data_IF_215823852319
#
_entry.id   IF_215823852319
#
_cell.length_a   1.000
_cell.length_b   1.000
_cell.length_c   1.000
_cell.angle_alpha   90.00
_cell.angle_beta   90.00
_cell.angle_gamma   90.00
#
_symmetry.space_group_name_H-M   'P 1'
#
loop_
_entity.id
_entity.type
_entity.pdbx_description
1 polymer ?
#
# COMPACT_ATOMS: atom_id res chain seq x y z
N UNK A 1 19.08 -10.68 2.73
CA UNK A 1 19.03 -11.90 3.37
C UNK A 1 17.55 -11.03 4.56
N UNK A 2 17.01 -10.05 4.68
CA UNK A 2 16.09 -9.53 5.73
C UNK A 2 14.72 -10.34 5.11
N UNK A 3 14.51 -11.18 4.74
CA UNK A 3 13.16 -12.02 4.53
C UNK A 3 12.95 -12.98 6.37
N UNK A 4 12.10 -12.28 7.07
CA UNK A 4 11.81 -12.92 8.09
C UNK A 4 10.62 -14.18 8.14
N UNK A 5 9.74 -14.27 6.90
CA UNK A 5 8.60 -14.69 6.32
C UNK A 5 8.92 -15.69 5.70
N UNK A 6 8.60 -17.12 5.19
CA UNK A 6 8.54 -17.88 4.69
C UNK A 6 8.18 -17.27 2.75
N UNK A 7 6.85 -16.45 3.03
CA UNK A 7 6.59 -15.42 1.80
C UNK A 7 8.05 -14.70 1.44
N UNK A 8 8.35 -13.32 1.84
CA UNK A 8 9.51 -13.09 1.70
C UNK A 8 10.82 -13.80 1.19
N UNK A 9 11.25 -15.01 2.14
CA UNK A 9 12.14 -15.56 1.57
C UNK A 9 12.23 -16.27 0.14
N UNK A 10 10.73 -16.66 0.02
CA UNK A 10 10.18 -17.45 -1.40
C UNK A 10 10.49 -16.02 -2.58
N UNK A 11 10.00 -15.03 -2.49
CA UNK A 11 10.49 -13.92 -3.26
C UNK A 11 11.64 -13.34 -3.84
N UNK A 12 12.62 -13.36 -2.35
CA UNK A 12 13.94 -13.24 -2.43
C UNK A 12 14.53 -14.50 -3.50
N UNK A 13 14.26 -15.48 -3.43
CA UNK A 13 14.77 -16.77 -4.05
C UNK A 13 13.97 -16.55 -5.25
N UNK A 14 13.11 -16.40 -5.55
CA UNK A 14 12.42 -16.14 -6.84
C UNK A 14 13.41 -15.49 -8.04
N UNK A 15 13.57 -14.31 -7.24
CA UNK A 15 13.98 -13.15 -7.78
C UNK A 15 15.33 -12.97 -7.65
N UNK A 16 16.49 -14.48 -7.29
CA UNK A 16 17.72 -14.86 -7.73
C UNK A 16 17.95 -15.21 -8.92
N UNK A 17 16.85 -15.91 -8.38
CA UNK A 17 16.28 -17.36 -9.71
C UNK A 17 16.08 -17.22 -10.59
N UNK A 18 15.51 -15.95 -10.98
CA UNK A 18 14.68 -15.27 -12.36
C UNK A 18 16.47 -14.53 -12.90
N UNK A 19 16.77 -13.41 -12.02
CA UNK A 19 18.25 -13.38 -12.78
C UNK A 19 19.37 -14.25 -12.94
N UNK A 20 19.63 -15.35 -12.02
CA UNK A 20 20.32 -16.42 -12.37
C UNK A 20 20.18 -17.09 -13.64
N UNK A 21 18.68 -17.53 -14.08
CA UNK A 21 18.40 -18.09 -15.82
C UNK A 21 18.38 -17.81 -16.82
N UNK A 22 18.89 -16.68 -17.20
CA UNK A 22 19.34 -15.77 -18.36
C UNK A 22 20.93 -16.12 -18.42
N UNK A 23 21.61 -15.91 -17.27
CA UNK A 23 23.55 -15.98 -17.36
C UNK A 23 23.85 -17.72 -17.24
N UNK A 24 23.01 -18.46 -17.16
CA UNK A 24 23.51 -19.95 -17.43
C UNK A 24 23.09 -20.16 -19.06
N UNK A 25 22.24 -19.79 -19.89
CA UNK A 25 22.10 -19.49 -20.84
C UNK A 25 22.82 -19.26 -22.03
N UNK A 26 23.69 -17.75 -21.42
CA UNK A 26 24.84 -17.41 -22.13
C UNK A 26 26.33 -18.66 -21.82
N UNK A 27 26.70 -18.94 -20.49
CA UNK A 27 27.87 -20.05 -20.17
C UNK A 27 27.66 -21.11 -21.01
N UNK A 28 25.97 -21.52 -21.58
CA UNK A 28 25.99 -22.71 -22.10
C UNK A 28 26.84 -22.70 -23.85
N UNK A 29 26.17 -21.44 -24.31
CA UNK A 29 26.70 -21.19 -25.59
C UNK A 29 28.24 -20.87 -25.93
N UNK A 30 29.03 -20.33 -25.25
CA UNK A 30 30.36 -19.78 -24.85
C UNK A 30 30.84 -21.44 -24.88
N UNK A 31 30.78 -22.23 -23.60
CA UNK A 31 30.87 -23.64 -23.88
C UNK A 31 31.05 -24.40 -25.01
N UNK A 32 29.74 -24.17 -25.77
CA UNK A 32 29.36 -24.99 -27.17
C UNK A 32 30.27 -24.35 -28.77
N UNK A 33 30.78 -22.86 -27.89
CA UNK A 33 31.61 -22.53 -29.45
C UNK A 33 33.31 -22.74 -29.02
N UNK A 34 33.86 -22.89 -28.30
CA UNK A 34 35.20 -23.71 -27.05
C UNK A 34 35.08 -25.53 -27.83
N UNK A 35 34.37 -25.79 -27.70
CA UNK A 35 34.07 -27.30 -28.38
C UNK A 35 33.82 -27.57 -29.88
N UNK A 36 34.02 -26.26 -30.66
CA UNK A 36 33.45 -26.11 -32.28
C UNK A 36 34.89 -27.28 -32.68
N UNK A 37 35.28 -28.24 -32.80
CA UNK A 37 36.39 -29.16 -33.29
C UNK A 37 35.78 -30.60 -33.65
N UNK A 38 35.49 -30.58 -34.82
CA UNK A 38 35.19 -31.83 -35.45
C UNK A 38 34.52 -33.18 -34.93
N UNK A 39 33.37 -33.43 -35.67
CA UNK A 39 32.83 -34.32 -35.75
C UNK A 39 31.64 -34.90 -34.90
N UNK A 40 30.28 -35.19 -34.82
CA UNK A 40 29.43 -36.06 -34.54
C UNK A 40 28.48 -35.49 -33.66
N UNK A 41 27.05 -34.95 -33.74
CA UNK A 41 25.93 -34.47 -33.19
C UNK A 41 25.51 -35.80 -31.59
N UNK A 42 26.72 -35.90 -30.38
CA UNK A 42 26.81 -36.15 -29.17
C UNK A 42 26.57 -34.67 -28.81
N UNK A 43 25.82 -34.23 -27.98
CA UNK A 43 25.41 -33.61 -26.62
C UNK A 43 26.42 -33.96 -25.53
N UNK A 44 27.14 -32.85 -25.77
CA UNK A 44 28.86 -33.34 -24.39
C UNK A 44 27.98 -33.55 -22.78
N UNK A 45 29.00 -34.49 -21.83
CA UNK A 45 28.64 -34.52 -20.29
C UNK A 45 28.21 -32.89 -20.39
N UNK A 46 28.98 -31.45 -20.28
CA UNK A 46 28.58 -30.54 -19.91
C UNK A 46 27.34 -29.90 -20.29
N UNK A 47 26.74 -30.22 -21.55
CA UNK A 47 26.13 -29.85 -21.98
C UNK A 47 24.51 -30.62 -21.25
N UNK A 48 24.10 -31.24 -20.89
CA UNK A 48 23.46 -32.51 -20.13
C UNK A 48 23.39 -32.17 -18.69
N UNK A 49 24.35 -31.42 -17.97
CA UNK A 49 24.56 -31.17 -16.45
C UNK A 49 24.10 -29.67 -16.46
N UNK A 50 24.29 -28.99 -17.53
CA UNK A 50 23.30 -27.78 -17.86
C UNK A 50 21.93 -27.79 -18.56
N UNK A 51 21.51 -28.87 -19.02
CA UNK A 51 20.08 -28.85 -18.80
C UNK A 51 19.33 -29.33 -17.81
N UNK A 52 20.11 -30.67 -16.74
CA UNK A 52 19.52 -30.57 -15.92
C UNK A 52 19.17 -29.75 -15.30
N UNK A 53 20.56 -28.97 -14.82
CA UNK A 53 20.46 -28.10 -13.59
C UNK A 53 19.35 -26.54 -14.47
N UNK A 54 19.26 -26.13 -15.51
CA UNK A 54 17.97 -25.56 -16.34
C UNK A 54 16.95 -26.13 -15.64
N UNK A 55 16.37 -27.36 -15.74
CA UNK A 55 15.06 -28.51 -15.46
C UNK A 55 14.99 -28.31 -14.12
N UNK A 56 16.00 -27.85 -12.98
CA UNK A 56 15.87 -28.09 -12.09
C UNK A 56 15.67 -26.92 -10.96
N UNK A 57 16.36 -25.76 -11.77
CA UNK A 57 15.98 -24.38 -11.93
C UNK A 57 14.15 -23.95 -12.45
N UNK A 58 13.94 -24.49 -13.82
CA UNK A 58 12.59 -23.85 -13.47
C UNK A 58 11.53 -24.41 -13.10
N UNK A 59 11.71 -26.05 -12.33
CA UNK A 59 11.03 -26.90 -11.76
C UNK A 59 10.96 -25.94 -10.03
N UNK A 60 12.02 -25.62 -9.94
CA UNK A 60 11.80 -24.37 -8.70
C UNK A 60 11.36 -23.11 -8.55
N UNK A 61 11.67 -22.47 -9.65
CA UNK A 61 10.96 -21.62 -10.38
C UNK A 61 9.09 -21.21 -10.38
N UNK A 62 8.52 -22.67 -10.66
CA UNK A 62 7.40 -22.51 -10.82
C UNK A 62 7.09 -23.03 -9.54
N UNK A 63 7.66 -23.82 -8.89
CA UNK A 63 6.99 -24.37 -6.72
C UNK A 63 7.09 -23.07 -6.51
N UNK A 64 8.30 -22.06 -6.35
CA UNK A 64 8.09 -20.89 -5.76
C UNK A 64 6.90 -19.91 -6.57
N UNK A 65 6.16 -19.87 -7.58
CA UNK A 65 5.36 -19.18 -8.05
C UNK A 65 4.16 -19.56 -7.64
N UNK A 66 4.29 -21.07 -7.75
CA UNK A 66 2.20 -21.53 -6.91
C UNK A 66 2.25 -21.05 -5.86
N UNK A 67 3.28 -21.20 -4.86
CA UNK A 67 3.42 -21.10 -3.66
C UNK A 67 2.97 -19.45 -2.69
N UNK A 68 3.35 -18.22 -4.13
CA UNK A 68 2.89 -16.78 -3.97
C UNK A 68 2.13 -16.46 -4.12
N UNK A 69 1.29 -17.61 -5.44
CA UNK A 69 0.02 -17.55 -6.02
C UNK A 69 -0.77 -17.72 -4.87
N UNK A 70 -0.64 -18.69 -3.83
CA UNK A 70 -1.87 -19.17 -2.76
C UNK A 70 -1.51 -18.32 -2.14
N UNK A 71 -0.35 -17.37 -1.11
CA UNK A 71 -0.60 -16.55 -0.46
C UNK A 71 -1.33 -15.52 -1.04
N UNK A 72 -1.46 -15.10 -2.01
CA UNK A 72 -2.14 -13.98 -2.92
C UNK A 72 -3.44 -13.99 -2.88
N UNK A 73 -3.68 -15.52 -2.88
CA UNK A 73 -5.20 -15.83 -2.98
C UNK A 73 -5.70 -16.07 -1.66
N UNK A 74 -5.00 -16.28 -0.55
CA UNK A 74 -5.44 -15.81 0.77
C UNK A 74 -5.17 -14.67 1.60
N UNK A 75 -4.52 -13.91 0.60
CA UNK A 75 -4.43 -12.05 1.05
C UNK A 75 -5.79 -11.48 0.84
N UNK A 76 -6.35 -11.61 -0.79
CA UNK A 76 -7.39 -11.26 -1.31
C UNK A 76 -8.66 -12.03 -0.88
N UNK A 77 -8.68 -13.14 0.12
CA UNK A 77 -9.72 -13.59 0.55
C UNK A 77 -9.75 -12.73 2.15
N UNK A 78 -8.87 -12.18 2.78
CA UNK A 78 -8.53 -11.39 3.80
C UNK A 78 -8.91 -9.74 3.68
N UNK A 79 -8.50 -9.53 2.32
CA UNK A 79 -9.23 -8.39 2.10
C UNK A 79 -10.41 -7.95 1.80
N UNK A 80 -11.14 -8.89 1.68
CA UNK A 80 -12.64 -9.18 1.45
C UNK A 80 -13.39 -9.08 2.38
N UNK A 81 -12.65 -9.74 3.68
CA UNK A 81 -13.43 -9.96 5.02
C UNK A 81 -13.03 -8.48 5.60
N UNK A 82 -11.69 -7.82 5.52
CA UNK A 82 -11.90 -6.33 5.96
C UNK A 82 -12.51 -5.28 5.32
N UNK A 83 -12.60 -5.42 4.80
CA UNK A 83 -13.73 -4.77 3.53
C UNK A 83 -15.23 -4.75 4.15
N UNK A 84 -15.45 -5.76 4.24
CA UNK A 84 -16.80 -6.42 4.70
C UNK A 84 -17.02 -5.85 6.49
N UNK A 85 -15.73 -5.71 7.16
CA UNK A 85 -15.51 -5.04 8.65
C UNK A 85 -15.95 -3.67 8.62
N UNK A 86 -15.49 -3.03 7.30
CA UNK A 86 -15.45 -1.76 7.45
C UNK A 86 -14.35 -0.82 8.28
N UNK A 87 -13.18 -2.21 8.43
CA UNK A 87 -11.84 -0.99 8.76
C UNK A 87 -10.95 -0.99 7.79
N UNK A 88 -10.55 0.37 7.57
CA UNK A 88 -10.24 1.46 6.76
C UNK A 88 -8.60 0.46 6.75
N UNK A 89 -7.80 0.21 5.74
CA UNK A 89 -6.41 0.05 5.54
C UNK A 89 -5.89 1.29 4.87
N UNK A 90 -5.06 1.64 5.98
CA UNK A 90 -3.76 2.77 5.26
C UNK A 90 -2.71 1.73 4.96
N UNK A 91 -1.75 2.08 3.52
CA UNK A 91 -0.94 1.73 3.34
C UNK A 91 0.47 2.61 3.48
N UNK A 92 1.77 2.18 3.77
CA UNK A 92 3.02 3.24 3.94
C UNK A 92 3.38 3.07 3.08
N UNK A 93 3.56 3.55 1.69
CA UNK A 93 4.32 3.77 0.50
C UNK A 93 5.45 4.82 0.39
N UNK A 94 6.53 4.79 -0.25
CA UNK A 94 7.58 5.42 -0.55
C UNK A 94 8.93 4.95 -0.68
N UNK A 95 9.71 5.72 -0.85
CA UNK A 95 11.62 5.66 -1.61
C UNK A 95 11.83 4.82 -0.52
N UNK A 96 12.83 3.74 -0.73
CA UNK A 96 14.25 3.17 0.23
C UNK A 96 14.73 4.46 1.21
N UNK A 97 14.64 4.07 2.47
CA UNK A 97 15.00 5.03 3.42
C UNK A 97 14.91 6.18 3.87
N UNK A 98 13.57 6.78 3.25
CA UNK A 98 12.35 7.54 3.50
C UNK A 98 12.04 7.66 4.86
N UNK A 99 12.02 6.87 5.75
CA UNK A 99 11.67 6.53 6.81
C UNK A 99 10.65 6.03 7.28
N UNK A 100 9.49 4.78 6.65
CA UNK A 100 8.84 4.30 6.58
C UNK A 100 8.53 3.83 7.46
N UNK A 101 9.41 2.45 8.05
CA UNK A 101 9.01 1.87 9.41
C UNK A 101 9.13 2.44 10.49
N UNK A 102 10.34 3.81 10.86
CA UNK A 102 10.55 4.53 11.68
C UNK A 102 8.64 5.73 11.78
N UNK A 103 8.75 5.70 10.87
CA UNK A 103 7.10 6.30 11.01
C UNK A 103 5.96 5.63 11.60
N UNK A 104 5.70 4.08 10.80
CA UNK A 104 5.32 3.13 11.43
C UNK A 104 5.34 2.93 13.00
N UNK A 105 6.35 2.63 13.64
CA UNK A 105 6.46 2.85 14.49
C UNK A 105 6.19 3.98 15.69
N UNK A 106 6.38 5.14 15.54
CA UNK A 106 6.28 6.42 15.58
C UNK A 106 4.41 6.95 15.62
N UNK A 107 3.53 5.81 14.95
CA UNK A 107 2.12 6.09 14.63
C UNK A 107 1.66 4.96 15.88
N UNK A 108 2.77 4.00 16.14
CA UNK A 108 2.49 2.55 16.54
C UNK A 108 2.47 2.46 17.75
N UNK A 109 3.58 3.03 18.48
CA UNK A 109 3.93 3.03 19.66
C UNK A 109 4.68 1.49 19.75
N UNK A 110 4.98 0.95 18.60
CA UNK A 110 5.42 -0.65 17.99
C UNK A 110 7.02 -1.03 18.65
N UNK A 111 7.77 0.10 19.05
CA UNK A 111 9.23 -0.39 19.21
C UNK A 111 10.15 -1.59 18.41
N UNK A 112 9.60 -1.46 17.12
CA UNK A 112 10.59 -2.60 16.17
C UNK A 112 11.72 -1.85 15.74
N UNK A 113 12.87 -2.47 16.25
CA UNK A 113 14.49 -2.11 15.33
C UNK A 113 13.99 -1.61 14.00
N UNK A 114 14.60 -0.57 13.88
CA UNK A 114 14.47 0.21 12.51
C UNK A 114 16.03 -0.37 12.22
N UNK A 115 16.33 -0.85 11.14
CA UNK A 115 17.46 -0.16 10.59
C UNK A 115 18.01 0.63 9.48
N UNK A 116 18.78 1.26 9.47
CA UNK A 116 19.57 2.17 8.06
C UNK A 116 19.90 1.27 7.87
N UNK A 117 19.07 0.55 6.62
CA UNK A 117 19.63 -0.33 5.48
C UNK A 117 18.34 -0.05 4.68
N UNK A 118 19.25 -0.23 2.85
CA UNK A 118 18.40 -0.32 1.98
C UNK A 118 17.20 -1.44 2.33
N UNK A 119 15.79 -1.38 1.64
CA UNK A 119 14.97 -2.90 1.83
C UNK A 119 15.11 -3.34 3.83
N UNK A 120 14.97 -2.78 4.18
CA UNK A 120 14.74 -2.98 5.63
C UNK A 120 13.65 -3.86 6.37
N UNK A 121 12.94 -2.99 5.39
CA UNK A 121 10.78 -4.00 5.40
C UNK A 121 10.98 -4.68 4.16
N UNK A 122 10.99 -5.81 4.17
CA UNK A 122 10.64 -6.92 3.23
C UNK A 122 9.42 -7.55 3.21
N UNK A 123 8.90 -7.91 4.33
CA UNK A 123 7.37 -8.44 4.82
C UNK A 123 6.79 -7.59 5.53
N UNK A 124 5.61 -7.26 4.52
CA UNK A 124 4.20 -6.20 5.04
C UNK A 124 4.34 -6.39 6.49
N UNK A 125 4.43 -5.49 7.20
CA UNK A 125 3.74 -5.51 8.76
C UNK A 125 2.25 -4.85 9.12
N UNK A 126 1.57 -5.44 9.59
CA UNK A 126 0.06 -4.68 9.40
C UNK A 126 0.21 -4.52 10.84
N UNK A 127 -0.61 -3.37 11.29
CA UNK A 127 -0.99 -2.97 12.78
C UNK A 127 -1.88 -2.11 13.28
N UNK A 128 -2.81 -2.07 14.08
CA UNK A 128 -3.42 -1.04 14.21
C UNK A 128 -3.37 0.51 14.61
N UNK A 129 -3.82 0.81 14.26
CA UNK A 129 -3.85 2.98 14.29
C UNK A 129 -5.30 3.36 14.96
N UNK A 130 -5.16 3.96 16.35
CA UNK A 130 -5.81 4.33 16.93
C UNK A 130 -5.98 6.27 16.01
N UNK A 131 -7.19 6.73 15.38
CA UNK A 131 -7.25 7.73 15.18
C UNK A 131 -8.61 8.27 16.19
N UNK A 132 -8.26 10.38 16.02
CA UNK A 132 -8.90 10.56 16.75
C UNK A 132 -10.19 10.61 16.09
N UNK A 133 -11.16 10.56 16.89
CA UNK A 133 -12.61 9.95 17.15
C UNK A 133 -12.94 8.53 17.71
N UNK A 134 -11.85 8.12 18.08
CA UNK A 134 -12.02 6.32 17.97
C UNK A 134 -12.41 5.43 17.11
N UNK A 135 -11.86 5.94 16.10
CA UNK A 135 -11.97 4.74 14.93
C UNK A 135 -10.48 4.33 14.93
N UNK A 136 -10.51 3.35 14.47
CA UNK A 136 -9.39 2.04 14.48
C UNK A 136 -9.54 1.66 13.03
N UNK A 137 -8.12 1.97 12.47
CA UNK A 137 -7.56 1.60 11.26
C UNK A 137 -6.31 0.42 10.99
N UNK A 138 -6.30 -0.26 9.95
CA UNK A 138 -5.44 -0.82 10.14
C UNK A 138 -4.19 -0.42 9.02
N UNK A 139 -2.73 0.03 9.63
CA UNK A 139 -1.85 0.57 9.20
C UNK A 139 -0.88 -0.74 8.65
N UNK A 140 -0.50 -0.58 7.51
CA UNK A 140 0.56 -1.65 6.57
C UNK A 140 1.91 -0.60 6.20
N UNK A 141 2.71 -1.35 6.63
CA UNK A 141 4.44 -0.63 6.05
C UNK A 141 4.85 -1.63 4.55
N UNK A 142 5.09 -1.36 4.02
CA UNK A 142 5.43 -1.90 2.36
C UNK A 142 6.86 -2.26 2.51
N UNK A 143 7.72 -2.88 1.38
CA UNK A 143 9.08 -2.39 0.96
C UNK A 143 9.08 -1.25 0.54
N UNK A 144 10.66 -0.69 0.34
CA UNK A 144 11.19 0.91 0.04
C UNK A 144 11.43 0.31 -1.52
N UNK A 145 11.03 1.36 -2.50
CA UNK A 145 11.09 1.32 -3.68
C UNK A 145 12.29 2.62 -4.35
N UNK A 146 13.16 1.62 -5.26
CA UNK A 146 14.08 2.41 -5.68
C UNK A 146 13.98 2.84 -7.07
N UNK A 147 14.90 3.60 -7.52
CA UNK A 147 15.29 4.09 -8.92
C UNK A 147 15.69 3.04 -9.19
N UNK A 148 14.92 2.46 -10.82
CA UNK A 148 15.59 1.33 -11.52
C UNK A 148 15.36 0.19 -10.58
N UNK A 149 14.03 -0.36 -9.94
CA UNK A 149 13.47 -1.94 -9.56
C UNK A 149 13.51 -2.52 -11.13
N UNK A 150 14.19 -3.25 -11.26
CA UNK A 150 14.22 -4.51 -12.26
C UNK A 150 13.17 -4.94 -12.53
N UNK A 151 12.74 -5.30 -13.59
CA UNK A 151 10.87 -5.76 -13.76
C UNK A 151 10.94 -7.24 -13.01
N UNK A 152 12.12 -7.81 -13.09
CA UNK A 152 12.27 -8.87 -12.14
C UNK A 152 11.81 -8.92 -10.88
N UNK A 153 12.52 -7.97 -10.24
CA UNK A 153 12.05 -7.49 -9.04
C UNK A 153 10.68 -7.16 -9.03
N UNK A 154 10.28 -6.41 -9.45
CA UNK A 154 8.77 -6.15 -9.36
C UNK A 154 8.18 -6.99 -9.82
N UNK A 155 7.82 -7.83 -10.18
CA UNK A 155 7.01 -9.47 -10.85
C UNK A 155 7.36 -10.60 -9.27
N UNK A 156 8.38 -10.34 -8.86
CA UNK A 156 8.93 -11.17 -7.33
C UNK A 156 8.11 -10.29 -6.49
N UNK A 157 8.06 -9.19 -6.31
CA UNK A 157 7.61 -8.54 -5.11
C UNK A 157 5.65 -8.20 -5.54
N UNK A 158 5.15 -8.63 -6.38
CA UNK A 158 4.11 -8.35 -6.57
C UNK A 158 3.13 -8.82 -6.05
N UNK A 159 3.47 -9.75 -5.16
CA UNK A 159 2.58 -10.05 -4.09
C UNK A 159 2.41 -9.24 -2.63
N UNK A 160 3.48 -8.91 -2.83
CA UNK A 160 3.94 -7.71 -1.39
C UNK A 160 3.18 -6.88 -1.37
N UNK A 161 3.17 -6.35 -2.93
CA UNK A 161 2.60 -4.65 -3.57
C UNK A 161 1.41 -4.92 -3.95
N UNK A 162 0.55 -6.18 -3.90
CA UNK A 162 -0.97 -6.17 -3.96
C UNK A 162 -1.82 -5.48 -2.71
N UNK A 163 -0.80 -5.21 -1.51
CA UNK A 163 -1.77 -4.66 -0.75
C UNK A 163 -1.39 -3.15 -0.88
N UNK A 164 -0.85 -2.39 -1.43
CA UNK A 164 -0.92 -1.43 -2.43
C UNK A 164 -2.47 -0.99 -3.30
N UNK A 165 -2.50 -2.13 -3.88
CA UNK A 165 -3.99 -1.94 -4.74
C UNK A 165 -5.40 -2.15 -3.80
N UNK A 166 -5.04 -2.45 -3.10
CA UNK A 166 -5.85 -3.07 -1.56
C UNK A 166 -6.60 -1.46 -0.52
N UNK A 167 -5.23 -0.45 -0.80
CA UNK A 167 -5.62 0.32 0.33
C UNK A 167 -6.50 1.16 -0.12
N UNK A 168 -6.99 1.98 1.12
CA UNK A 168 -8.14 3.07 1.58
C UNK A 168 -7.41 4.08 1.03
N UNK A 169 -5.93 4.23 1.34
CA UNK A 169 -5.63 4.95 1.25
C UNK A 169 -3.68 4.92 1.76
N UNK A 170 -3.17 5.57 0.42
CA UNK A 170 -1.37 5.66 0.60
C UNK A 170 -1.20 6.54 1.26
N UNK A 171 -0.53 6.36 2.53
CA UNK A 171 0.56 7.40 2.93
C UNK A 171 1.84 7.39 2.18
N UNK A 172 2.41 7.91 1.55
CA UNK A 172 3.32 8.41 0.64
C UNK A 172 4.42 9.11 1.28
N UNK A 173 5.67 8.59 2.01
CA UNK A 173 6.51 9.16 2.52
C UNK A 173 7.49 9.47 1.72
N UNK A 174 7.96 10.68 2.13
CA UNK A 174 9.32 11.07 1.20
C UNK A 174 10.25 11.80 2.11
N UNK A 175 11.61 11.53 1.60
CA UNK A 175 12.40 12.57 2.34
C UNK A 175 12.94 13.42 2.10
N UNK A 176 12.58 14.58 3.17
CA UNK A 176 12.47 15.96 3.19
C UNK A 176 13.87 17.01 2.73
N UNK A 177 14.72 16.04 3.14
CA UNK A 177 15.88 15.85 3.10
C UNK A 177 16.97 15.56 2.08
N UNK A 178 16.07 14.68 1.23
CA UNK A 178 16.18 14.46 -0.43
C UNK A 178 16.79 15.51 -1.52
N UNK A 179 17.71 15.67 -2.00
CA UNK A 179 18.43 16.36 -2.97
C UNK A 179 17.76 16.55 -3.74
N UNK A 180 16.36 15.73 -4.63
CA UNK A 180 15.48 15.66 -5.31
C UNK A 180 14.32 14.99 -4.82
N UNK A 181 13.39 15.31 -4.15
CA UNK A 181 11.94 14.72 -3.51
C UNK A 181 10.88 14.42 -4.38
N UNK A 182 10.94 15.13 -5.60
CA UNK A 182 10.27 15.57 -6.82
C UNK A 182 10.11 14.19 -7.77
N UNK A 183 11.37 14.08 -7.88
CA UNK A 183 11.96 12.74 -8.55
C UNK A 183 11.30 11.47 -7.91
N UNK A 184 11.68 11.59 -6.36
CA UNK A 184 11.48 10.54 -5.54
C UNK A 184 10.12 10.17 -5.81
N UNK A 185 9.43 11.31 -5.65
CA UNK A 185 7.64 11.22 -5.73
C UNK A 185 7.21 10.47 -6.95
N UNK A 186 7.53 10.94 -8.13
CA UNK A 186 7.47 10.44 -9.59
C UNK A 186 7.43 9.33 -9.79
N UNK A 187 8.77 8.60 -9.25
CA UNK A 187 9.73 6.92 -9.53
C UNK A 187 8.42 6.26 -8.39
N UNK A 188 8.13 6.75 -7.38
CA UNK A 188 6.93 5.77 -6.08
C UNK A 188 5.90 5.72 -7.26
N UNK A 189 5.40 6.90 -7.42
CA UNK A 189 3.84 7.21 -8.08
C UNK A 189 4.00 5.94 -9.62
N UNK A 190 4.92 6.27 -10.75
CA UNK A 190 4.95 5.33 -11.75
C UNK A 190 5.27 3.32 -10.97
N UNK A 191 5.50 3.47 -10.02
CA UNK A 191 5.81 1.59 -9.61
C UNK A 191 3.92 1.39 -8.94
N UNK A 192 3.90 2.30 -8.01
CA UNK A 192 2.25 2.32 -7.46
C UNK A 192 0.88 1.91 -8.43
N UNK A 193 1.59 2.95 -9.78
CA UNK A 193 0.56 2.42 -10.83
C UNK A 193 1.00 1.27 -11.95
N UNK A 194 2.39 0.44 -11.80
CA UNK A 194 2.30 -0.35 -12.15
C UNK A 194 1.91 -1.60 -11.44
N UNK A 195 1.83 -1.20 -10.09
CA UNK A 195 0.92 -2.59 -9.34
C UNK A 195 -0.76 -2.24 -9.01
N UNK A 196 -1.09 -1.12 -9.95
CA UNK A 196 -2.49 -1.17 -9.73
C UNK A 196 -3.18 0.16 -8.82
N UNK A 197 -2.38 0.62 -8.13
CA UNK A 197 -2.60 1.48 -6.89
C UNK A 197 -3.19 3.07 -7.70
N UNK A 198 -3.01 3.46 -8.72
CA UNK A 198 -2.74 4.45 -9.53
C UNK A 198 -4.17 5.50 -9.05
N UNK A 199 -5.10 4.73 -9.01
CA UNK A 199 -6.60 5.05 -8.71
C UNK A 199 -6.64 5.51 -7.19
N UNK A 200 -5.77 4.89 -6.19
CA UNK A 200 -6.19 5.36 -4.81
C UNK A 200 -5.40 6.79 -4.33
N UNK A 201 -6.65 7.04 -3.23
CA UNK A 201 -6.19 8.44 -2.56
C UNK A 201 -4.62 8.05 -2.00
N UNK A 202 -4.24 9.55 -2.19
CA UNK A 202 -2.42 9.67 -1.50
C UNK A 202 -2.37 10.78 -0.69
N UNK A 203 -2.03 10.40 0.44
CA UNK A 203 -1.62 11.85 1.19
C UNK A 203 -0.10 11.89 1.68
N UNK A 204 0.62 12.68 0.91
CA UNK A 204 2.21 13.13 1.04
C UNK A 204 2.37 13.59 2.24
N UNK A 205 3.69 13.08 2.61
CA UNK A 205 3.81 12.91 4.08
C UNK A 205 6.06 13.10 3.70
N UNK A 206 6.34 14.27 4.19
CA UNK A 206 7.35 15.00 4.21
C UNK A 206 8.12 14.47 5.43
N UNK A 207 8.85 13.48 5.19
CA UNK A 207 9.66 13.06 6.89
C UNK A 207 10.98 13.72 6.72
N UNK A 208 11.02 13.52 7.58
CA UNK A 208 12.91 13.91 8.00
C UNK A 208 13.05 15.44 8.24
N UNK A 209 11.82 16.45 8.91
CA UNK A 209 11.59 17.27 8.72
C UNK A 209 12.76 18.42 9.45
N UNK A 210 13.02 17.32 10.90
CA UNK A 210 14.02 17.74 11.49
C UNK A 210 15.75 18.26 10.48
N UNK A 211 15.89 17.41 10.24
CA UNK A 211 16.73 17.72 8.84
C UNK A 211 16.72 18.59 7.64
N UNK A 212 15.83 18.81 7.45
CA UNK A 212 15.24 19.36 6.28
C UNK A 212 14.52 21.35 7.04
N UNK A 213 15.19 22.70 6.46
CA UNK A 213 14.56 23.65 6.85
C UNK A 213 13.39 23.79 5.33
N UNK A 214 13.11 23.03 4.78
CA UNK A 214 12.78 23.00 3.30
C UNK A 214 11.51 22.52 3.67
N UNK A 215 11.24 21.37 4.79
CA UNK A 215 10.12 20.36 4.76
C UNK A 215 8.67 21.37 4.97
N UNK A 216 8.68 22.09 5.65
CA UNK A 216 6.89 22.68 6.09
C UNK A 216 6.70 23.48 4.44
N UNK A 217 7.56 24.09 3.58
CA UNK A 217 7.47 24.79 2.13
C UNK A 217 6.94 23.83 1.27
N UNK A 218 7.61 22.02 1.64
CA UNK A 218 7.44 21.46 0.48
C UNK A 218 5.47 21.11 0.69
N UNK A 219 5.13 20.85 1.86
CA UNK A 219 4.12 20.68 2.95
C UNK A 219 2.86 21.49 2.11
N UNK A 220 3.55 22.54 2.14
CA UNK A 220 2.30 23.46 1.83
C UNK A 220 2.25 23.54 0.03
N UNK A 221 3.54 23.58 -0.58
CA UNK A 221 3.52 23.65 -1.88
C UNK A 221 2.44 22.34 -2.59
N UNK A 222 2.03 20.96 -1.66
CA UNK A 222 1.50 19.85 -2.03
C UNK A 222 0.01 19.79 -1.20
N UNK A 223 -0.68 20.06 -1.90
CA UNK A 223 -2.31 20.16 -1.35
C UNK A 223 -2.47 19.06 -0.04
N UNK A 224 -2.78 19.06 0.93
CA UNK A 224 -3.23 18.52 2.13
C UNK A 224 -2.02 17.33 2.57
N UNK A 225 -0.88 17.78 1.84
CA UNK A 225 0.58 17.32 2.56
C UNK A 225 0.66 17.33 4.20
N UNK A 226 1.88 16.76 4.62
CA UNK A 226 2.17 17.04 6.16
C UNK A 226 3.76 17.21 6.51
N UNK A 227 4.44 17.76 6.97
CA UNK A 227 5.67 17.44 7.07
C UNK A 227 6.05 17.06 8.63
N UNK A 228 6.51 15.96 8.86
CA UNK A 228 6.61 15.43 9.98
C UNK A 228 8.55 14.99 10.52
N UNK A 229 8.78 14.72 11.64
CA UNK A 229 9.79 13.84 11.73
C UNK A 229 9.42 12.87 12.68
N UNK A 230 9.57 11.54 11.73
CA UNK A 230 9.92 10.35 12.77
C UNK A 230 10.49 10.10 13.34
N UNK A 231 11.50 10.89 13.47
CA UNK A 231 12.58 10.38 14.75
C UNK A 231 12.73 11.16 16.01
N UNK A 232 11.93 12.44 15.90
CA UNK A 232 11.66 13.08 16.88
C UNK A 232 10.35 13.29 17.25
N UNK A 233 9.08 12.97 16.86
CA UNK A 233 7.89 12.98 16.94
C UNK A 233 7.09 14.42 16.32
N UNK A 234 7.89 15.10 15.57
CA UNK A 234 7.12 16.03 15.47
C UNK A 234 6.05 16.26 13.99
N UNK A 235 5.26 16.37 14.25
CA UNK A 235 4.45 16.62 13.34
C UNK A 235 3.02 15.08 13.18
N UNK A 236 3.28 14.14 14.26
CA UNK A 236 3.34 12.94 14.01
C UNK A 236 1.50 13.54 14.70
N UNK A 237 1.00 14.32 15.01
CA UNK A 237 -0.20 14.01 15.90
C UNK A 237 -1.41 14.57 14.55
N UNK A 238 -0.25 15.59 13.52
CA UNK A 238 -1.27 16.42 12.86
C UNK A 238 -1.37 15.67 11.82
N UNK A 239 -0.27 14.17 11.44
CA UNK A 239 -0.44 13.25 10.49
C UNK A 239 -1.26 12.47 10.91
N UNK A 240 -1.46 12.37 11.88
CA UNK A 240 -2.64 11.20 12.61
C UNK A 240 -4.53 11.55 12.18
N UNK A 241 -4.29 13.26 12.75
CA UNK A 241 -5.83 13.91 12.00
C UNK A 241 -5.58 13.56 10.56
N UNK A 242 -4.32 13.98 10.09
CA UNK A 242 -4.67 14.26 8.60
C UNK A 242 -5.21 12.66 7.68
N UNK A 243 -4.73 11.64 8.32
CA UNK A 243 -5.16 10.50 7.73
C UNK A 243 -6.78 9.96 7.89
N UNK A 244 -7.46 10.68 9.38
CA UNK A 244 -8.32 10.52 9.55
C UNK A 244 -9.38 11.27 8.53
N UNK A 245 -9.12 12.69 8.42
CA UNK A 245 -10.13 13.42 7.56
C UNK A 245 -9.98 13.40 6.17
N UNK A 246 -8.80 12.35 5.75
CA UNK A 246 -8.55 11.94 4.04
C UNK A 246 -9.42 11.29 4.07
N UNK A 247 -9.69 10.10 5.21
CA UNK A 247 -10.00 8.50 5.02
C UNK A 247 -11.80 9.07 5.14
N UNK A 248 -12.04 9.97 6.15
CA UNK A 248 -13.52 10.69 6.50
C UNK A 248 -14.27 11.41 4.77
N UNK A 249 -13.15 12.23 4.12
CA UNK A 249 -13.26 12.74 2.97
C UNK A 249 -13.89 12.42 1.64
N UNK A 250 -13.70 10.85 1.90
CA UNK A 250 -13.85 9.88 0.82
C UNK A 250 -15.25 8.95 1.12
N UNK A 251 -16.12 8.86 2.39
CA UNK A 251 -16.94 8.71 2.56
C UNK A 251 -18.35 9.53 1.94
N UNK A 252 -19.26 8.65 1.40
CA UNK A 252 -20.22 9.41 0.48
C UNK A 252 -21.38 10.20 1.20
N UNK A 253 -21.10 11.75 0.84
CA UNK A 253 -22.19 12.31 1.34
C UNK A 253 -23.73 12.56 1.21
N UNK A 254 -24.56 11.78 2.42
CA UNK A 254 -25.85 11.64 1.55
C UNK A 254 -26.64 12.89 2.39
N UNK A 255 -27.91 13.16 1.97
CA UNK A 255 -29.12 13.91 2.96
C UNK A 255 -30.13 13.24 3.05
N UNK A 256 -29.86 13.00 4.48
CA UNK A 256 -31.19 12.73 5.44
C UNK A 256 -32.72 14.08 5.53
N UNK A 257 -33.83 13.03 5.06
CA UNK A 257 -34.99 13.93 5.34
C UNK A 257 -35.31 13.29 6.78
N UNK A 258 -35.44 13.56 8.18
CA UNK A 258 -35.83 12.39 9.68
C UNK A 258 -36.89 13.21 9.90
N UNK A 259 -37.94 12.78 9.76
CA UNK A 259 -38.90 13.62 10.79
C UNK A 259 -38.76 13.62 12.17
N UNK A 260 -39.57 14.54 12.66
CA UNK A 260 -39.37 15.09 14.31
C UNK A 260 -39.65 13.89 15.34
N UNK A 261 -40.61 12.83 14.88
CA UNK A 261 -40.96 11.52 15.58
C UNK A 261 -40.05 10.71 15.29
N UNK A 262 -38.43 10.66 14.69
CA UNK A 262 -38.05 9.87 14.68
C UNK A 262 -36.58 10.33 15.38
N UNK A 263 -36.67 11.21 16.42
CA UNK A 263 -35.50 11.75 16.96
C UNK A 263 -34.38 10.60 17.41
N UNK A 264 -34.85 9.02 17.66
CA UNK A 264 -33.74 8.27 17.59
C UNK A 264 -32.76 7.91 16.37
N UNK A 265 -33.43 8.11 15.28
CA UNK A 265 -32.45 8.39 14.00
C UNK A 265 -31.62 9.25 14.29
N UNK A 266 -32.12 10.81 14.58
CA UNK A 266 -31.35 11.67 14.65
C UNK A 266 -29.96 11.57 15.35
N UNK A 267 -30.17 10.77 16.53
CA UNK A 267 -29.50 10.55 17.79
C UNK A 267 -28.22 9.65 16.92
N UNK A 268 -28.99 8.74 16.14
CA UNK A 268 -27.75 7.92 15.75
C UNK A 268 -27.13 7.92 14.68
N UNK A 269 -27.41 8.89 13.70
CA UNK A 269 -26.85 10.05 12.80
C UNK A 269 -25.34 10.34 13.65
N UNK A 270 -26.03 11.53 14.42
CA UNK A 270 -24.73 11.39 15.23
C UNK A 270 -24.12 11.07 15.97
N UNK A 271 -24.32 9.86 16.22
CA UNK A 271 -23.39 8.49 17.04
C UNK A 271 -22.46 7.98 15.47
N UNK A 272 -22.68 7.65 14.71
CA UNK A 272 -22.46 6.93 13.93
C UNK A 272 -21.80 7.70 12.56
N UNK A 273 -22.37 8.75 12.29
CA UNK A 273 -22.07 9.92 10.94
C UNK A 273 -21.36 11.04 11.24
N UNK A 274 -20.70 11.72 10.59
CA UNK A 274 -19.84 13.00 10.04
C UNK A 274 -20.95 13.70 9.73
N UNK A 275 -21.57 14.55 10.87
CA UNK A 275 -22.80 15.61 10.32
C UNK A 275 -22.22 16.96 9.82
N UNK A 276 -22.25 16.97 8.62
CA UNK A 276 -21.96 18.08 7.96
C UNK A 276 -23.05 19.80 8.27
N UNK A 277 -23.72 19.71 7.79
CA UNK A 277 -25.35 20.32 8.21
C UNK A 277 -26.68 19.84 8.07
N UNK A 278 -27.05 20.86 9.44
CA UNK A 278 -28.27 20.62 9.72
C UNK A 278 -29.28 21.45 9.43
N UNK A 279 -30.70 21.43 8.88
CA UNK A 279 -31.66 22.37 8.58
C UNK A 279 -32.94 21.96 9.39
N UNK A 280 -33.52 22.36 9.99
CA UNK A 280 -34.65 22.65 10.75
C UNK A 280 -35.76 22.73 9.66
N UNK A 281 -36.37 21.97 9.33
CA UNK A 281 -37.97 22.15 8.36
C UNK A 281 -39.11 22.46 9.46
N UNK A 282 -40.28 22.64 8.70
CA UNK A 282 -41.41 22.56 9.75
C UNK A 282 -41.59 21.17 10.38
N UNK A 283 -41.27 19.59 9.47
CA UNK A 283 -42.21 18.44 9.74
C UNK A 283 -40.68 17.95 9.80
N UNK A 284 -39.54 18.05 9.75
CA UNK A 284 -38.29 17.34 9.34
C UNK A 284 -37.38 18.31 9.77
N UNK A 285 -36.04 16.89 10.41
CA UNK A 285 -34.97 17.85 10.15
C UNK A 285 -34.04 17.25 8.99
N UNK A 286 -33.19 17.95 8.27
CA UNK A 286 -32.57 17.69 7.14
C UNK A 286 -30.85 17.68 7.64
N UNK A 287 -30.40 16.76 7.54
CA UNK A 287 -29.71 15.85 7.53
C UNK A 287 -28.35 15.81 6.67
N UNK A 288 -27.06 16.90 6.47
CA UNK A 288 -26.29 16.19 5.39
C UNK A 288 -25.13 15.64 5.91
N UNK A 289 -24.67 14.31 5.93
CA UNK A 289 -23.78 13.88 6.64
C UNK A 289 -23.02 12.44 5.88
N UNK A 290 -21.92 12.70 6.08
CA UNK A 290 -20.84 11.22 5.68
C UNK A 290 -21.33 9.80 6.46
N UNK A 291 -21.57 8.67 5.81
CA UNK A 291 -21.46 7.71 6.36
C UNK A 291 -20.92 6.86 5.78
N UNK A 292 -20.66 6.03 6.48
CA UNK A 292 -19.93 4.21 6.08
C UNK A 292 -20.91 3.80 5.46
N UNK A 293 -20.52 3.05 4.43
CA UNK A 293 -21.32 2.43 3.37
C UNK A 293 -22.28 1.04 3.82
N UNK A 294 -21.87 0.25 5.06
CA UNK A 294 -22.52 -0.24 6.18
C UNK A 294 -23.79 0.53 6.65
N UNK A 295 -23.11 1.62 6.83
CA UNK A 295 -24.43 2.36 7.80
C UNK A 295 -25.48 3.04 6.70
N UNK A 296 -25.02 3.66 5.74
CA UNK A 296 -26.14 3.82 5.04
C UNK A 296 -27.66 2.66 4.70
N UNK A 297 -26.96 1.89 4.61
CA UNK A 297 -28.32 0.76 4.65
C UNK A 297 -29.38 1.16 5.51
N UNK A 298 -28.92 1.26 6.95
CA UNK A 298 -29.51 1.80 7.85
C UNK A 298 -30.45 3.08 7.86
N UNK A 299 -30.00 3.77 6.92
CA UNK A 299 -30.91 5.39 6.86
C UNK A 299 -31.22 5.65 5.59
N UNK A 300 -31.38 4.35 4.84
CA UNK A 300 -31.90 4.49 2.86
C UNK A 300 -33.65 5.10 3.19
N UNK A 301 -34.13 4.57 4.27
CA UNK A 301 -35.60 5.19 4.14
C UNK A 301 -35.89 6.71 4.16
N UNK A 302 -34.56 7.20 4.62
CA UNK A 302 -34.65 8.86 4.80
C UNK A 302 -33.78 9.61 3.70
N UNK A 303 -33.14 8.91 2.92
CA UNK A 303 -32.37 9.22 1.83
C UNK A 303 -33.88 9.79 1.03
N UNK A 304 -33.62 11.10 0.55
CA UNK A 304 -34.81 11.58 -0.61
C UNK A 304 -34.81 10.73 -1.63
N UNK A 305 -36.07 9.98 -2.09
CA UNK A 305 -36.24 9.73 -3.66
C UNK A 305 -35.68 10.60 -4.47
N UNK A 306 -34.65 9.43 -5.76
CA UNK A 306 -33.79 10.23 -6.49
C UNK A 306 -35.24 11.05 -7.20
N UNK A 307 -34.72 12.00 -7.99
CA UNK A 307 -35.70 12.88 -8.91
C UNK A 307 -36.00 12.28 -9.92
N UNK A 308 -37.46 11.56 -10.17
CA UNK A 308 -38.25 10.90 -11.30
C UNK A 308 -37.47 11.86 -12.61
N UNK A 309 -36.67 11.74 -13.27
CA UNK A 309 -36.40 12.30 -14.68
C UNK A 309 -37.87 11.92 -15.52
N UNK A 310 -38.46 13.57 -15.52
CA UNK A 310 -39.48 13.34 -16.68
C UNK A 310 -39.39 12.72 -17.97
N UNK A 311 -39.55 11.74 -18.44
CA UNK A 311 -39.86 11.17 -19.85
C UNK A 311 -40.03 11.95 -20.87
#
# INVERSE_FOLDING_TARGET
QNASSQEGKAQVELAQLRYLAPRLKGRGRALSQQAGGLGGARRGPGEKALETDRRRLGRRVHKLESELREVGRHRATQAKARQRSGVAHVVVVGYTNAGKSTLENALTDAGVLVEDRLFATLDPTTRQLALPGGEVVLLTDTVGFIRKLPHELVEAFKTTLSVVSEADLLVHVVDASSSDPAEEIAVVRAIIAEVGGGDRPELLVFNKADLSPDADRLAEASPGAVAVSAATGLGIDALVEAIGDRLRSQRPVVELHIPWARGDVIASVHAHGEVLSEVSGPDQMVMRTRLREEQRGRFAEFEPAAPVEPR
#
